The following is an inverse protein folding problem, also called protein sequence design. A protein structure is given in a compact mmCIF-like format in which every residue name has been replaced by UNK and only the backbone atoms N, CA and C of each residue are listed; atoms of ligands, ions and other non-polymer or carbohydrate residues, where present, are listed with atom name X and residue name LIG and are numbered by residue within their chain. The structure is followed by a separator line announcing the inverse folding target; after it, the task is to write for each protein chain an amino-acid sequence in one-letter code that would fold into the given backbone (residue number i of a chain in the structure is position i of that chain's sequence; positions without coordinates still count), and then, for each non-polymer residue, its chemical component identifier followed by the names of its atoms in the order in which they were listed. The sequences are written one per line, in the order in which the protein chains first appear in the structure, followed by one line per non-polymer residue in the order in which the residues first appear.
data_IF_209749394729
#
_entry.id   IF_209749394729
#
_cell.length_a   1.000
_cell.length_b   1.000
_cell.length_c   1.000
_cell.angle_alpha   90.00
_cell.angle_beta   90.00
_cell.angle_gamma   90.00
#
_symmetry.space_group_name_H-M   'P 1'
#
loop_
_entity.id
_entity.type
_entity.pdbx_description
1 polymer ?
#
# COMPACT_ATOMS: atom_id res chain seq x y z
N UNK A 1 4.06 1.87 4.85
CA UNK A 1 2.69 2.91 4.40
C UNK A 1 2.44 3.18 2.74
N UNK A 2 3.43 4.08 2.29
CA UNK A 2 3.27 4.90 0.46
C UNK A 2 3.52 3.76 -0.22
N UNK A 3 4.83 3.46 0.44
CA UNK A 3 5.68 2.19 -0.99
C UNK A 3 5.05 1.27 -1.35
N UNK A 4 4.07 0.32 0.31
CA UNK A 4 3.24 -1.35 -0.07
C UNK A 4 1.91 -0.65 -0.79
N UNK A 5 1.49 0.48 -0.79
CA UNK A 5 0.26 1.04 -1.45
C UNK A 5 0.44 1.73 -2.76
N UNK A 6 1.68 1.74 -3.32
CA UNK A 6 2.24 2.28 -4.25
C UNK A 6 2.60 0.98 -5.31
N UNK A 7 3.29 -0.65 -4.08
CA UNK A 7 3.55 -1.67 -4.84
C UNK A 7 2.02 -2.44 -4.82
N UNK A 8 0.78 -2.33 -4.26
CA UNK A 8 -0.52 -2.65 -4.44
C UNK A 8 -0.81 -2.42 -5.54
N UNK A 9 -0.83 -0.86 -6.33
CA UNK A 9 -1.14 -0.48 -7.18
C UNK A 9 -1.12 -0.90 -8.88
N UNK A 10 0.75 -1.20 -8.68
CA UNK A 10 0.95 -2.41 -9.90
C UNK A 10 0.50 -3.32 -9.96
N UNK A 11 0.78 -4.34 -8.72
CA UNK A 11 -0.38 -5.56 -9.19
C UNK A 11 -1.62 -5.35 -9.74
N UNK A 12 -2.56 -4.27 -8.81
CA UNK A 12 -3.75 -4.08 -9.18
C UNK A 12 -4.16 -3.67 -11.09
N UNK A 13 -3.48 -2.70 -11.16
CA UNK A 13 -3.65 -2.18 -12.88
C UNK A 13 -3.31 -3.34 -13.76
N UNK A 14 -2.22 -4.06 -13.36
CA UNK A 14 -1.63 -5.37 -14.31
C UNK A 14 -0.58 -4.65 -15.36
N UNK A 15 -0.77 -3.46 -15.82
CA UNK A 15 -0.12 -2.97 -16.82
C UNK A 15 1.33 -2.09 -16.34
N UNK A 16 2.16 -2.78 -15.68
CA UNK A 16 3.69 -2.31 -15.20
C UNK A 16 4.24 -1.06 -16.06
N UNK A 17 3.88 -1.33 -17.20
CA UNK A 17 4.82 -0.28 -18.11
C UNK A 17 3.83 0.79 -18.10
N UNK A 18 2.80 0.83 -18.15
CA UNK A 18 1.84 2.67 -17.54
C UNK A 18 2.20 2.74 -16.15
N UNK A 19 1.74 2.12 -15.77
CA UNK A 19 1.89 2.75 -14.15
C UNK A 19 3.39 3.19 -13.90
N UNK A 20 4.11 2.40 -14.36
CA UNK A 20 6.03 3.19 -14.40
C UNK A 20 6.10 4.31 -14.85
N UNK A 21 5.33 4.66 -16.12
CA UNK A 21 5.35 5.71 -16.94
C UNK A 21 4.86 7.29 -15.98
N UNK A 22 3.61 6.65 -15.23
CA UNK A 22 2.64 7.49 -14.69
C UNK A 22 3.65 7.96 -13.45
N UNK A 23 3.95 6.89 -12.46
CA UNK A 23 5.53 7.17 -11.40
C UNK A 23 6.12 8.09 -11.81
N UNK A 24 6.89 7.71 -13.24
CA UNK A 24 8.22 8.82 -13.23
C UNK A 24 7.63 10.16 -13.60
N UNK A 25 6.13 10.54 -14.39
CA UNK A 25 5.52 11.56 -14.72
C UNK A 25 5.34 12.69 -13.41
N UNK A 26 4.62 12.03 -12.37
CA UNK A 26 4.08 12.52 -11.37
C UNK A 26 5.07 12.22 -10.17
N UNK A 27 6.08 11.45 -9.86
CA UNK A 27 6.82 11.82 -8.56
C UNK A 27 8.58 11.81 -8.93
N UNK A 28 9.21 11.34 -10.10
CA UNK A 28 10.49 11.52 -10.47
C UNK A 28 10.94 12.45 -10.55
N UNK A 29 9.68 13.35 -11.87
CA UNK A 29 10.23 14.36 -12.93
C UNK A 29 9.84 15.39 -11.77
N UNK A 30 8.92 15.57 -10.97
CA UNK A 30 8.58 16.42 -10.16
C UNK A 30 9.54 16.64 -8.73
N UNK A 31 10.22 15.61 -8.40
CA UNK A 31 11.15 15.89 -7.24
C UNK A 31 10.76 16.67 -6.01
N UNK A 32 11.07 17.44 -5.56
CA UNK A 32 10.20 18.35 -4.45
C UNK A 32 9.89 19.11 -4.54
N UNK A 33 9.49 19.71 -6.08
CA UNK A 33 8.29 20.84 -6.44
C UNK A 33 7.52 20.58 -6.08
N UNK A 34 7.01 19.85 -5.51
CA UNK A 34 5.66 19.59 -5.19
C UNK A 34 5.23 19.11 -3.72
N UNK A 35 4.41 18.85 -3.14
CA UNK A 35 4.10 18.29 -1.60
C UNK A 35 4.15 16.57 -2.14
N UNK A 36 4.38 15.95 -0.94
CA UNK A 36 4.44 14.74 -1.39
C UNK A 36 3.16 13.92 -0.63
N UNK A 37 2.12 14.72 -0.20
CA UNK A 37 1.02 14.62 -0.32
C UNK A 37 0.24 14.57 -1.84
N UNK A 38 0.65 15.95 -2.64
CA UNK A 38 -0.27 16.46 -3.73
C UNK A 38 0.53 15.17 -5.40
N UNK A 39 1.53 14.71 -4.84
CA UNK A 39 2.38 13.75 -5.88
C UNK A 39 1.85 12.69 -5.56
N UNK A 40 0.87 12.22 -4.32
CA UNK A 40 0.92 10.87 -4.35
C UNK A 40 -0.52 11.14 -4.49
N UNK A 41 -1.30 11.57 -4.18
CA UNK A 41 -2.67 11.90 -5.32
C UNK A 41 -3.19 11.85 -6.70
N UNK A 42 -2.22 12.97 -6.67
CA UNK A 42 -2.22 12.24 -8.53
C UNK A 42 -1.40 11.02 -8.84
N UNK A 43 -0.71 10.52 -8.36
CA UNK A 43 -0.46 9.23 -8.64
C UNK A 43 -1.37 8.09 -8.26
N UNK A 44 -1.93 8.16 -7.26
CA UNK A 44 -3.07 6.96 -6.77
C UNK A 44 -4.12 7.47 -7.01
N UNK A 45 -4.92 8.55 -7.45
CA UNK A 45 -5.86 8.90 -7.49
C UNK A 45 -6.93 8.92 -6.48
N UNK A 46 -6.31 9.15 -5.31
CA UNK A 46 -7.06 9.09 -3.97
C UNK A 46 -6.12 9.25 -2.67
N UNK A 47 -6.38 9.82 -1.46
CA UNK A 47 -5.88 9.70 -0.19
C UNK A 47 -5.22 8.46 0.04
N UNK A 48 -4.04 8.46 0.56
CA UNK A 48 -3.61 7.36 1.02
C UNK A 48 -4.25 6.40 2.01
N UNK A 49 -4.31 5.45 1.40
CA UNK A 49 -4.98 4.05 2.36
C UNK A 49 -4.14 3.40 3.58
N UNK A 50 -4.67 3.43 4.49
CA UNK A 50 -3.62 3.28 5.78
C UNK A 50 -3.76 1.69 5.65
N UNK A 51 -4.94 1.16 4.93
CA UNK A 51 -5.39 -0.68 5.28
C UNK A 51 -4.18 -1.42 4.37
N UNK A 52 -3.59 -0.91 3.48
CA UNK A 52 -2.26 -0.77 2.74
C UNK A 52 -0.90 -1.64 3.72
N UNK A 53 -0.90 -1.25 4.49
CA UNK A 53 -0.07 -1.63 5.25
C UNK A 53 -0.90 -3.15 6.33
N UNK A 54 -1.85 -2.35 6.57
CA UNK A 54 -2.51 -3.91 7.24
C UNK A 54 -2.76 -5.09 6.45
N UNK A 55 -2.75 -5.17 5.14
CA UNK A 55 -3.07 -5.90 4.07
C UNK A 55 -1.55 -6.78 3.95
N UNK A 56 -0.56 -6.14 3.82
CA UNK A 56 0.76 -6.38 3.54
C UNK A 56 0.87 -7.57 4.84
N UNK A 57 0.52 -6.67 6.04
CA UNK A 57 1.39 -7.88 7.23
C UNK A 57 0.00 -8.82 7.45
N UNK A 58 -0.46 -8.92 6.89
CA UNK A 58 -2.20 -9.79 6.84
C UNK A 58 -1.73 -11.14 6.31
N UNK A 59 -0.73 -12.10 6.19
CA UNK A 59 -0.66 -13.12 6.10
C UNK A 59 -0.38 -14.06 7.27
N UNK A 60 -0.01 -13.52 8.53
CA UNK A 60 0.36 -13.77 9.56
C UNK A 60 -0.81 -14.03 11.03
N UNK A 61 -2.19 -13.47 10.36
CA UNK A 61 -2.75 -13.05 11.59
C UNK A 61 -3.84 -14.67 11.60
N UNK A 62 -3.30 -15.78 10.53
CA UNK A 62 -4.31 -16.62 10.50
C UNK A 62 -3.69 -17.95 11.76
N UNK A 63 -2.63 -18.17 11.88
CA UNK A 63 -1.99 -19.10 13.10
C UNK A 63 -2.67 -18.42 14.52
N UNK A 64 -1.99 -16.90 14.68
CA UNK A 64 -2.07 -15.72 16.08
C UNK A 64 -3.49 -15.97 16.28
N UNK A 65 -4.47 -15.36 15.48
CA UNK A 65 -6.01 -15.47 16.35
C UNK A 65 -6.25 -17.09 16.69
N UNK A 66 -5.66 -18.15 16.15
CA UNK A 66 -6.42 -19.42 16.76
C UNK A 66 -5.26 -19.67 17.91
N UNK A 67 -4.32 -19.09 18.47
CA UNK A 67 -3.68 -19.66 19.52
C UNK A 67 -4.10 -18.03 20.91
N UNK A 68 -4.38 -17.20 20.61
CA UNK A 68 -5.25 -16.39 21.01
C UNK A 68 -6.93 -16.81 22.22
N UNK A 69 -7.48 -17.66 21.28
CA UNK A 69 -8.72 -18.17 21.18
C UNK A 69 -8.15 -19.35 22.06
N UNK A 70 -7.42 -20.05 22.00
CA UNK A 70 -7.32 -21.26 22.62
C UNK A 70 -5.99 -20.82 24.51
N UNK A 71 -5.81 -19.35 24.84
CA UNK A 71 -5.40 -18.96 25.69
C UNK A 71 -6.99 -18.20 26.70
N UNK A 72 -7.84 -17.71 25.56
CA UNK A 72 -9.28 -16.77 26.11
C UNK A 72 -10.44 -17.61 26.50
N UNK A 73 -10.12 -19.27 26.25
CA UNK A 73 -11.19 -19.98 26.39
C UNK A 73 -10.86 -21.19 26.96
N UNK A 74 -9.33 -20.97 27.68
CA UNK A 74 -9.21 -22.18 29.25
C UNK A 74 -9.19 -23.49 28.63
N UNK A 75 -8.59 -23.99 28.49
CA UNK A 75 -7.91 -25.85 28.85
C UNK A 75 -6.24 -25.53 29.00
#
# INVERSE_FOLDING_TARGET
ALALDVHQTFDNEGNNLLTANRLKQVWLNNGSLKSQWEMYTQFQGREPNILAISNFYDPILSPLINEEKKYALGC
#
